data_IF_540612010455
#
_entry.id   IF_540612010455
#
_cell.length_a   1.000
_cell.length_b   1.000
_cell.length_c   1.000
_cell.angle_alpha   90.00
_cell.angle_beta   90.00
_cell.angle_gamma   90.00
#
_symmetry.space_group_name_H-M   'P 1'
#
loop_
_entity.id
_entity.type
_entity.pdbx_description
1 polymer ?
#
# COMPACT_ATOMS: atom_id res chain seq x y z
N UNK A 1 32.14 55.43 -33.34
CA UNK A 1 33.63 55.45 -33.56
C UNK A 1 33.66 54.56 -32.06
N UNK A 2 34.25 53.23 -32.36
CA UNK A 2 35.50 52.70 -33.26
C UNK A 2 35.71 51.26 -33.23
N UNK A 3 35.43 50.71 -34.39
CA UNK A 3 36.70 49.81 -34.81
C UNK A 3 36.99 48.80 -34.02
N UNK A 4 37.92 47.87 -33.98
CA UNK A 4 37.39 46.85 -35.49
C UNK A 4 38.67 45.99 -34.73
N UNK A 5 38.22 44.25 -34.91
CA UNK A 5 39.27 43.05 -35.20
C UNK A 5 39.05 42.57 -36.25
N UNK A 6 39.51 41.90 -37.19
CA UNK A 6 39.65 41.57 -38.59
C UNK A 6 40.00 39.49 -37.70
N UNK A 7 38.78 38.77 -38.37
CA UNK A 7 39.38 37.67 -39.69
C UNK A 7 40.41 36.37 -39.51
N UNK A 8 40.59 35.39 -39.96
CA UNK A 8 40.15 34.52 -41.42
C UNK A 8 39.74 33.28 -41.21
N UNK A 9 38.65 32.47 -42.17
CA UNK A 9 38.97 31.94 -42.94
C UNK A 9 38.84 29.91 -42.22
N UNK A 10 38.16 29.30 -43.06
CA UNK A 10 37.82 28.92 -44.00
C UNK A 10 36.62 27.92 -44.02
N UNK A 11 36.04 28.05 -45.42
CA UNK A 11 35.01 27.25 -46.07
C UNK A 11 35.00 25.85 -46.83
N UNK A 12 34.72 24.74 -46.43
CA UNK A 12 34.41 23.78 -47.34
C UNK A 12 33.20 22.63 -47.05
N UNK A 13 32.65 22.02 -47.81
CA UNK A 13 31.49 22.62 -48.97
C UNK A 13 30.89 20.98 -48.67
N UNK A 14 29.71 21.26 -49.56
CA UNK A 14 28.71 20.16 -50.21
C UNK A 14 28.19 19.38 -49.53
N UNK A 15 26.87 19.35 -50.28
CA UNK A 15 26.33 17.93 -49.50
C UNK A 15 24.24 17.97 -49.32
N UNK A 16 23.91 18.46 -50.56
CA UNK A 16 22.75 18.11 -51.55
C UNK A 16 22.86 17.13 -51.51
N UNK A 17 21.40 15.65 -51.00
CA UNK A 17 20.86 15.09 -51.69
C UNK A 17 19.53 14.57 -51.22
N UNK A 18 18.45 14.78 -51.98
CA UNK A 18 16.91 14.73 -51.57
C UNK A 18 16.80 13.02 -52.00
N UNK A 19 15.60 12.81 -51.64
CA UNK A 19 15.01 11.46 -52.50
C UNK A 19 14.63 10.47 -51.73
N UNK A 20 13.41 10.27 -51.64
CA UNK A 20 12.58 9.06 -51.47
C UNK A 20 12.01 8.40 -49.91
N UNK A 21 10.85 8.63 -49.97
CA UNK A 21 9.55 8.12 -49.01
C UNK A 21 10.00 6.36 -49.49
N UNK A 22 9.98 5.00 -48.76
CA UNK A 22 9.85 3.63 -48.70
C UNK A 22 8.96 3.18 -47.92
N UNK A 23 7.68 3.12 -48.39
CA UNK A 23 7.21 1.88 -47.04
C UNK A 23 8.04 0.89 -47.22
N UNK A 24 7.82 0.80 -46.38
CA UNK A 24 8.79 -0.88 -45.30
C UNK A 24 7.54 -1.37 -44.34
N UNK A 25 6.72 -3.14 -44.84
CA UNK A 25 6.31 -3.23 -44.27
C UNK A 25 6.86 -4.25 -43.64
N UNK A 26 7.14 -4.10 -41.93
CA UNK A 26 7.65 -5.05 -41.45
C UNK A 26 6.84 -5.91 -40.22
N UNK A 27 6.78 -6.48 -40.46
CA UNK A 27 5.83 -7.88 -39.77
C UNK A 27 5.81 -8.12 -38.31
N UNK A 28 4.42 -8.33 -38.10
CA UNK A 28 4.20 -8.34 -36.69
C UNK A 28 4.34 -9.52 -35.65
N UNK A 29 5.53 -9.59 -35.16
CA UNK A 29 6.68 -10.73 -34.59
C UNK A 29 5.09 -10.90 -33.10
N UNK A 30 4.14 -11.89 -33.27
CA UNK A 30 3.74 -11.63 -32.26
C UNK A 30 4.42 -12.48 -31.08
N UNK A 31 4.71 -11.66 -29.88
CA UNK A 31 5.65 -12.72 -29.19
C UNK A 31 4.69 -13.22 -28.38
N UNK A 32 4.55 -14.77 -27.99
CA UNK A 32 4.01 -15.49 -27.07
C UNK A 32 4.57 -15.32 -26.11
N UNK A 33 3.88 -14.46 -24.75
CA UNK A 33 4.29 -13.95 -23.60
C UNK A 33 3.91 -15.67 -23.17
N UNK A 34 5.11 -16.25 -22.72
CA UNK A 34 5.03 -17.60 -21.72
C UNK A 34 4.40 -17.57 -20.86
N UNK A 35 3.05 -18.45 -20.50
CA UNK A 35 2.39 -18.32 -19.26
C UNK A 35 3.61 -18.83 -17.98
N UNK A 36 3.31 -18.43 -16.97
CA UNK A 36 4.69 -18.84 -16.34
C UNK A 36 3.97 -20.11 -15.64
N UNK A 37 4.80 -21.05 -15.28
CA UNK A 37 4.60 -22.53 -14.54
C UNK A 37 3.55 -22.70 -13.76
N UNK A 38 2.68 -23.23 -13.81
CA UNK A 38 1.64 -23.62 -12.61
C UNK A 38 2.63 -23.56 -11.20
N UNK A 39 3.03 -22.94 -10.58
CA UNK A 39 3.49 -23.59 -9.26
C UNK A 39 2.32 -23.93 -8.31
N UNK A 40 2.74 -25.33 -7.83
CA UNK A 40 1.83 -26.07 -7.84
C UNK A 40 1.02 -26.19 -6.58
N UNK A 41 -0.52 -25.76 -6.58
CA UNK A 41 -1.02 -25.70 -5.17
C UNK A 41 -0.72 -26.23 -4.15
N UNK A 42 -0.19 -25.52 -3.38
CA UNK A 42 0.29 -26.12 -1.81
C UNK A 42 -0.98 -26.21 -1.20
N UNK A 43 -1.21 -27.40 -0.61
CA UNK A 43 -2.65 -28.16 0.58
C UNK A 43 -3.21 -26.66 0.83
N UNK A 44 -4.32 -26.43 1.00
CA UNK A 44 -4.72 -25.41 1.72
C UNK A 44 -5.11 -26.19 3.39
N UNK A 45 -4.92 -25.03 4.47
CA UNK A 45 -4.81 -25.72 5.83
C UNK A 45 -6.15 -25.35 6.34
N UNK A 46 -7.49 -26.02 6.16
CA UNK A 46 -8.43 -26.24 6.85
C UNK A 46 -8.80 -24.38 7.66
N UNK A 47 -10.02 -24.02 7.41
CA UNK A 47 -10.48 -22.85 7.82
C UNK A 47 -10.26 -22.93 9.67
N UNK A 48 -9.31 -22.43 10.46
CA UNK A 48 -9.49 -22.36 11.97
C UNK A 48 -11.01 -21.99 12.15
N UNK A 49 -11.57 -22.37 12.89
CA UNK A 49 -12.75 -22.37 13.67
C UNK A 49 -12.98 -20.77 13.81
N UNK A 50 -14.21 -19.73 13.54
CA UNK A 50 -14.18 -18.39 13.83
C UNK A 50 -14.11 -18.20 15.00
N UNK A 51 -13.21 -16.95 14.95
CA UNK A 51 -12.60 -16.28 16.48
C UNK A 51 -13.84 -15.73 16.61
N UNK A 52 -14.07 -15.90 18.14
CA UNK A 52 -15.48 -14.87 18.37
C UNK A 52 -14.90 -13.38 19.12
N UNK A 53 -15.03 -12.46 18.67
CA UNK A 53 -14.99 -10.83 19.04
C UNK A 53 -16.02 -10.56 20.02
N UNK A 54 -15.39 -11.24 21.26
CA UNK A 54 -16.34 -10.45 22.05
C UNK A 54 -16.20 -8.82 22.54
N UNK A 55 -17.07 -8.32 21.83
CA UNK A 55 -16.60 -6.91 21.81
C UNK A 55 -18.07 -6.19 22.64
N UNK A 56 -17.63 -4.92 23.10
CA UNK A 56 -18.56 -4.25 24.05
C UNK A 56 -20.07 -4.20 23.35
N UNK A 57 -20.06 -4.59 22.29
CA UNK A 57 -20.98 -4.43 21.23
C UNK A 57 -22.06 -5.55 21.59
N UNK A 58 -23.61 -5.29 21.05
CA UNK A 58 -24.73 -6.63 21.28
C UNK A 58 -24.15 -7.45 20.06
N UNK A 59 -23.41 -7.21 19.23
CA UNK A 59 -22.96 -7.96 18.25
C UNK A 59 -22.10 -9.14 18.09
N UNK A 60 -21.85 -9.89 18.06
CA UNK A 60 -20.98 -10.83 17.93
C UNK A 60 -20.80 -10.91 16.59
N UNK A 61 -19.55 -10.19 15.86
CA UNK A 61 -18.86 -11.21 14.25
C UNK A 61 -18.11 -12.13 14.84
N UNK A 62 -18.56 -13.14 13.66
CA UNK A 62 -17.96 -14.06 13.58
C UNK A 62 -17.22 -14.21 11.96
N UNK A 63 -16.19 -13.80 11.78
CA UNK A 63 -16.20 -13.63 10.49
C UNK A 63 -15.84 -14.57 9.93
N UNK A 64 -16.02 -15.39 8.72
CA UNK A 64 -15.61 -16.81 8.26
C UNK A 64 -14.40 -16.23 7.18
N UNK A 65 -13.26 -16.77 7.24
CA UNK A 65 -11.67 -16.61 6.16
C UNK A 65 -12.60 -16.91 4.96
N UNK A 66 -12.30 -15.78 4.24
CA UNK A 66 -12.63 -16.50 2.65
C UNK A 66 -11.72 -17.68 2.55
N UNK A 67 -12.44 -18.51 1.83
CA UNK A 67 -11.44 -20.04 1.45
C UNK A 67 -11.84 -20.29 0.12
N UNK A 68 -11.33 -21.10 -0.52
CA UNK A 68 -11.45 -21.63 -1.79
C UNK A 68 -13.12 -21.90 -2.08
N UNK A 69 -13.72 -22.93 -1.06
CA UNK A 69 -14.96 -23.21 -1.06
C UNK A 69 -15.79 -22.05 -1.62
N UNK A 70 -15.73 -20.81 -0.34
CA UNK A 70 -16.13 -19.90 -0.26
C UNK A 70 -16.06 -19.20 -1.63
N UNK A 71 -15.00 -18.89 -2.43
CA UNK A 71 -14.43 -18.43 -4.04
C UNK A 71 -15.36 -19.16 -4.62
N UNK A 72 -15.48 -20.52 -5.02
CA UNK A 72 -15.64 -21.37 -5.98
C UNK A 72 -17.95 -21.49 -5.75
N UNK A 73 -18.04 -20.75 -4.47
CA UNK A 73 -19.68 -20.86 -4.54
C UNK A 73 -20.14 -19.73 -4.53
N UNK A 74 -19.66 -18.61 -4.47
CA UNK A 74 -20.20 -16.94 -4.93
C UNK A 74 -20.21 -17.19 -6.07
N UNK A 75 -19.28 -17.96 -7.12
CA UNK A 75 -19.43 -17.34 -8.20
C UNK A 75 -18.26 -16.63 -8.66
N UNK A 76 -17.46 -16.27 -7.81
CA UNK A 76 -16.02 -14.88 -8.29
C UNK A 76 -15.69 -16.07 -8.99
N UNK A 77 -15.68 -15.31 -10.49
CA UNK A 77 -14.47 -16.02 -11.53
C UNK A 77 -13.11 -15.39 -11.15
N UNK A 78 -12.31 -15.58 -12.14
CA UNK A 78 -10.89 -15.41 -11.97
C UNK A 78 -10.46 -13.76 -11.44
N UNK A 79 -11.18 -13.21 -11.22
CA UNK A 79 -11.36 -11.40 -11.03
C UNK A 79 -11.28 -11.37 -9.62
N UNK A 80 -10.86 -12.05 -8.81
CA UNK A 80 -10.55 -11.81 -7.17
C UNK A 80 -9.47 -11.37 -7.27
N UNK A 81 -9.03 -10.43 -6.01
CA UNK A 81 -7.47 -10.65 -5.82
C UNK A 81 -7.37 -11.83 -5.16
N UNK A 82 -5.92 -12.56 -5.49
CA UNK A 82 -5.74 -13.57 -4.23
C UNK A 82 -5.39 -13.31 -2.78
N UNK A 83 -6.41 -14.23 -1.89
CA UNK A 83 -6.62 -13.59 -0.74
C UNK A 83 -6.00 -15.64 -0.19
N UNK A 84 -5.21 -16.26 -0.15
CA UNK A 84 -5.02 -17.21 0.18
C UNK A 84 -4.13 -17.91 1.59
N UNK A 85 -3.17 -16.75 1.33
CA UNK A 85 -1.70 -17.57 2.44
C UNK A 85 -2.51 -16.95 3.36
N UNK A 86 -1.67 -17.95 4.71
CA UNK A 86 -1.61 -17.26 6.26
C UNK A 86 -0.31 -17.37 6.92
N UNK A 87 -0.21 -16.04 7.48
CA UNK A 87 -1.04 -15.16 7.22
C UNK A 87 -1.25 -14.23 5.98
N UNK A 88 -2.49 -13.76 6.02
CA UNK A 88 -3.39 -13.26 4.99
C UNK A 88 -2.18 -11.79 4.59
N UNK A 89 -1.53 -11.56 5.39
CA UNK A 89 -0.20 -10.41 5.31
C UNK A 89 -0.28 -9.78 6.68
N UNK A 90 0.00 -8.63 6.61
CA UNK A 90 0.65 -7.65 8.06
C UNK A 90 -0.51 -6.61 7.98
N UNK A 91 -1.13 -6.30 9.21
CA UNK A 91 -1.53 -5.43 9.64
C UNK A 91 -1.67 -4.52 10.34
N UNK A 92 -1.00 -3.15 10.02
CA UNK A 92 0.22 -2.11 10.75
C UNK A 92 -1.15 -1.21 11.75
N UNK A 93 -0.97 -1.29 12.42
CA UNK A 93 -2.53 -0.44 13.46
C UNK A 93 -1.79 0.53 14.55
N UNK A 94 -1.30 1.48 14.13
CA UNK A 94 -1.00 3.48 14.74
C UNK A 94 -2.67 3.58 15.24
N UNK A 95 -2.32 3.65 16.99
CA UNK A 95 -3.30 4.07 17.98
C UNK A 95 -3.00 5.28 18.62
N UNK A 96 -2.87 6.19 18.50
CA UNK A 96 -2.27 7.62 19.22
C UNK A 96 -3.92 8.29 19.99
N UNK A 97 -3.46 8.77 21.22
CA UNK A 97 -4.26 8.82 22.20
C UNK A 97 -4.04 9.95 23.13
N UNK A 98 -2.71 10.09 23.56
CA UNK A 98 -2.22 10.80 24.41
C UNK A 98 -1.10 11.48 23.32
N UNK A 99 -1.57 13.06 23.38
CA UNK A 99 -0.95 13.95 22.89
C UNK A 99 -0.46 14.65 23.94
N UNK A 100 0.82 15.75 23.13
CA UNK A 100 1.84 16.30 23.99
C UNK A 100 1.04 17.95 23.55
N UNK A 101 1.53 18.94 24.53
CA UNK A 101 1.46 20.18 23.63
C UNK A 101 -0.32 21.02 24.41
N UNK A 102 -1.03 20.07 25.02
CA UNK A 102 -2.08 20.45 25.74
C UNK A 102 -3.31 20.36 24.46
N UNK A 103 -2.98 19.05 23.66
CA UNK A 103 -3.73 18.49 22.72
C UNK A 103 -5.25 17.33 23.39
N UNK A 104 -6.07 18.05 23.09
CA UNK A 104 -7.29 16.63 23.91
C UNK A 104 -7.10 14.83 23.40
N UNK A 105 -6.91 14.39 24.78
CA UNK A 105 -6.51 13.00 24.51
C UNK A 105 -7.75 12.48 24.07
N UNK A 106 -7.44 11.44 22.84
CA UNK A 106 -8.54 10.50 22.08
C UNK A 106 -9.35 9.56 22.85
N UNK A 107 -9.89 9.81 24.13
CA UNK A 107 -10.65 8.85 25.03
C UNK A 107 -11.58 7.66 24.03
N UNK A 108 -11.57 6.55 24.41
CA UNK A 108 -12.33 5.31 23.51
C UNK A 108 -11.35 5.08 22.38
N UNK A 109 -10.38 5.61 21.75
CA UNK A 109 -9.63 4.85 20.43
C UNK A 109 -8.45 3.93 20.69
N UNK A 110 -8.92 3.25 22.22
CA UNK A 110 -7.95 2.00 22.52
C UNK A 110 -9.26 0.91 22.50
N UNK A 111 -10.47 1.12 22.46
CA UNK A 111 -11.74 0.21 22.16
C UNK A 111 -12.07 0.28 20.55
N UNK A 112 -11.79 0.69 19.69
CA UNK A 112 -11.54 0.60 18.48
C UNK A 112 -10.35 0.35 18.43
N UNK A 113 -9.08 0.25 18.91
CA UNK A 113 -8.03 -0.22 18.47
C UNK A 113 -7.97 -2.15 18.84
N UNK A 114 -8.38 -2.26 20.05
CA UNK A 114 -9.08 -3.54 20.74
C UNK A 114 -9.75 -4.30 19.16
N UNK A 115 -10.72 -3.48 18.94
CA UNK A 115 -11.22 -4.34 17.74
C UNK A 115 -11.18 -4.48 16.72
N UNK A 116 -10.38 -3.47 16.22
CA UNK A 116 -9.54 -3.68 14.84
C UNK A 116 -8.86 -4.81 14.81
N UNK A 117 -7.92 -4.29 16.19
CA UNK A 117 -6.29 -6.15 15.86
C UNK A 117 -7.50 -7.54 15.92
N UNK A 118 -8.57 -7.00 16.79
CA UNK A 118 -9.10 -8.77 17.56
C UNK A 118 -9.71 -8.85 15.52
N UNK A 119 -10.75 -8.26 15.30
CA UNK A 119 -11.17 -7.96 13.95
C UNK A 119 -9.97 -8.86 12.70
N UNK A 120 -8.89 -8.15 12.48
CA UNK A 120 -7.71 -8.62 11.75
C UNK A 120 -6.96 -9.53 11.76
N UNK A 121 -6.52 -10.40 13.14
CA UNK A 121 -6.40 -11.61 13.60
C UNK A 121 -7.65 -12.61 12.84
N UNK A 122 -8.89 -12.26 13.42
CA UNK A 122 -9.76 -13.22 12.89
C UNK A 122 -10.02 -13.56 11.27
N UNK A 123 -9.60 -12.22 10.48
CA UNK A 123 -8.72 -12.95 8.54
C UNK A 123 -7.85 -13.04 8.80
N UNK A 124 -7.19 -13.75 10.25
CA UNK A 124 -5.96 -14.45 9.67
C UNK A 124 -4.57 -13.37 9.21
N UNK A 125 -4.56 -12.25 9.42
CA UNK A 125 -3.61 -10.97 9.49
C UNK A 125 -2.94 -11.30 10.50
N UNK A 126 -1.30 -10.57 10.61
CA UNK A 126 -0.58 -10.44 11.74
C UNK A 126 -0.63 -9.41 12.10
N UNK A 127 -1.55 -8.69 13.16
CA UNK A 127 -1.32 -7.20 13.17
C UNK A 127 -0.09 -6.88 14.17
N UNK A 128 0.34 -5.82 14.05
CA UNK A 128 1.71 -4.95 14.54
C UNK A 128 0.95 -3.93 14.82
N UNK A 129 1.07 -3.55 16.40
CA UNK A 129 0.08 -2.36 17.11
C UNK A 129 1.38 -1.31 18.17
N UNK A 130 1.02 -0.06 17.37
CA UNK A 130 2.51 1.01 17.36
C UNK A 130 1.35 2.16 18.27
N UNK A 131 1.52 1.97 19.82
CA UNK A 131 0.57 3.21 20.34
C UNK A 131 1.26 4.48 21.06
N UNK A 132 0.57 5.30 20.70
CA UNK A 132 1.30 6.76 20.82
C UNK A 132 2.60 7.10 20.29
N UNK A 133 2.51 7.18 18.87
CA UNK A 133 4.11 7.11 18.07
C UNK A 133 4.03 8.96 17.69
N UNK A 134 5.30 9.58 17.94
CA UNK A 134 5.52 10.21 17.45
C UNK A 134 5.84 10.15 15.61
N UNK A 135 5.36 11.46 14.91
CA UNK A 135 5.45 11.93 13.36
C UNK A 135 6.71 11.24 12.82
N UNK A 136 7.83 11.23 13.19
CA UNK A 136 8.78 10.92 12.61
C UNK A 136 9.29 9.41 12.68
N UNK A 137 8.62 8.55 13.79
CA UNK A 137 8.90 7.60 14.14
C UNK A 137 7.77 6.73 13.32
N UNK A 138 6.10 7.02 13.13
CA UNK A 138 5.39 6.58 12.16
C UNK A 138 5.60 6.60 10.65
N UNK A 139 6.42 7.36 10.40
CA UNK A 139 7.09 7.47 9.21
C UNK A 139 8.73 6.03 9.14
N UNK A 140 9.01 6.10 9.43
CA UNK A 140 10.17 5.22 9.83
C UNK A 140 9.46 3.61 9.81
N UNK A 141 8.58 3.45 10.60
CA UNK A 141 7.98 2.41 10.53
C UNK A 141 6.91 1.79 9.51
N UNK A 142 6.45 2.99 9.07
CA UNK A 142 6.06 2.85 7.47
C UNK A 142 6.99 1.81 6.34
N UNK A 143 8.01 2.80 6.52
CA UNK A 143 9.40 2.53 5.58
C UNK A 143 9.94 1.10 5.68
N UNK A 144 10.13 0.56 7.27
CA UNK A 144 10.46 -0.49 7.18
C UNK A 144 9.61 -1.88 6.87
N UNK A 145 8.48 -1.34 7.09
CA UNK A 145 7.42 -2.38 6.52
C UNK A 145 7.04 -2.66 5.31
N UNK A 146 7.41 -1.53 4.79
CA UNK A 146 7.30 -1.69 3.07
C UNK A 146 8.98 -2.43 2.59
N UNK A 147 9.86 -2.09 2.97
CA UNK A 147 11.04 -3.34 3.08
C UNK A 147 10.86 -4.74 3.69
N UNK A 148 10.06 -4.61 4.34
CA UNK A 148 9.87 -5.85 5.11
C UNK A 148 9.53 -7.07 4.12
N UNK A 149 10.76 -8.41 4.06
CA UNK A 149 10.34 -9.76 3.04
C UNK A 149 9.13 -10.35 3.48
N UNK A 150 8.60 -10.32 4.56
CA UNK A 150 7.45 -10.62 4.73
C UNK A 150 6.00 -9.91 3.87
N UNK A 151 6.47 -9.02 3.44
CA UNK A 151 5.23 -8.49 2.54
C UNK A 151 5.52 -9.53 0.94
N UNK A 152 6.82 -9.83 0.76
CA UNK A 152 6.45 -10.82 -0.62
C UNK A 152 5.70 -11.98 -0.17
N UNK A 153 5.85 -12.59 0.79
CA UNK A 153 4.67 -13.64 0.85
C UNK A 153 3.43 -13.54 1.79
N UNK A 154 3.08 -12.04 1.80
CA UNK A 154 1.84 -12.10 2.00
C UNK A 154 0.98 -11.46 0.42
N UNK A 155 -0.53 -12.31 0.87
CA UNK A 155 -1.48 -11.71 -0.21
C UNK A 155 -1.79 -9.80 -0.16
N UNK A 156 -2.18 -9.49 1.04
CA UNK A 156 -2.55 -7.86 1.43
C UNK A 156 -1.99 -7.42 2.59
N UNK A 157 -1.73 -5.99 1.89
CA UNK A 157 -1.61 -5.11 3.33
C UNK A 157 -2.96 -4.68 3.98
N UNK A 158 -2.88 -4.54 5.26
CA UNK A 158 -3.84 -3.90 6.07
C UNK A 158 -2.78 -2.40 6.84
N UNK A 159 -3.43 -1.04 6.64
CA UNK A 159 -2.94 -0.12 7.39
C UNK A 159 -3.76 0.74 8.16
N UNK A 160 -3.87 0.96 9.17
CA UNK A 160 -4.74 1.32 10.34
C UNK A 160 -4.52 2.12 10.78
N UNK A 161 -4.69 3.83 11.10
CA UNK A 161 -4.20 4.86 11.30
C UNK A 161 -5.29 5.88 12.03
N UNK A 162 -4.88 5.48 13.47
CA UNK A 162 -6.11 6.26 14.23
C UNK A 162 -5.17 7.49 15.29
N UNK A 163 -5.56 8.68 14.96
CA UNK A 163 -5.10 9.77 15.29
C UNK A 163 -6.31 11.01 15.50
N UNK A 164 -5.37 12.35 15.78
CA UNK A 164 -5.56 13.63 15.34
C UNK A 164 -5.12 13.78 13.59
N UNK A 165 -5.88 14.48 13.14
CA UNK A 165 -5.54 15.23 11.95
C UNK A 165 -6.37 16.06 10.90
N UNK A 166 -5.38 16.85 10.14
CA UNK A 166 -6.08 17.50 8.55
C UNK A 166 -6.49 17.01 7.55
N UNK A 167 -6.99 18.10 6.48
CA UNK A 167 -6.68 17.62 5.70
C UNK A 167 -5.80 16.54 4.54
N UNK A 168 -6.03 15.30 4.63
CA UNK A 168 -4.51 14.61 3.94
C UNK A 168 -3.79 14.51 4.83
N UNK A 169 -3.71 14.88 6.00
CA UNK A 169 -3.00 14.77 6.93
C UNK A 169 -3.06 13.79 8.17
N UNK A 170 -2.19 13.00 9.06
CA UNK A 170 -2.54 12.21 10.30
C UNK A 170 -1.38 13.21 11.12
N UNK A 171 -1.64 13.56 12.09
CA UNK A 171 -0.93 13.74 13.28
C UNK A 171 -0.05 12.49 14.43
N UNK A 172 1.10 12.53 14.78
CA UNK A 172 1.73 12.53 15.66
C UNK A 172 1.99 12.76 17.01
N UNK A 173 1.94 12.11 18.23
CA UNK A 173 1.75 12.53 19.57
C UNK A 173 2.62 13.52 19.78
N UNK A 174 3.76 13.69 19.42
CA UNK A 174 4.35 15.38 19.21
C UNK A 174 3.80 16.45 18.04
N UNK A 175 2.18 16.11 17.76
CA UNK A 175 1.90 17.21 17.02
C UNK A 175 2.02 17.66 15.85
N UNK A 176 3.35 17.38 15.03
CA UNK A 176 4.24 16.73 13.83
C UNK A 176 2.74 15.96 13.15
N UNK A 177 3.26 16.41 11.47
CA UNK A 177 2.37 15.96 10.48
C UNK A 177 3.00 14.68 9.88
N UNK A 178 2.52 13.83 9.28
CA UNK A 178 2.22 13.34 7.77
C UNK A 178 1.41 12.90 6.91
N UNK A 179 2.00 13.72 5.83
CA UNK A 179 1.17 13.84 4.01
C UNK A 179 0.42 12.58 4.15
N UNK A 180 -1.00 11.83 4.07
CA UNK A 180 -1.38 10.68 3.81
C UNK A 180 -0.47 9.84 1.99
N UNK A 181 -0.85 10.98 1.04
CA UNK A 181 -0.26 10.41 -0.03
C UNK A 181 1.53 10.41 0.15
N UNK A 182 2.16 10.95 0.79
CA UNK A 182 3.56 11.13 0.45
C UNK A 182 4.09 10.61 0.99
N UNK A 183 3.86 10.21 2.35
CA UNK A 183 4.43 9.60 3.46
C UNK A 183 4.26 8.52 4.10
N UNK A 184 2.66 8.47 3.49
CA UNK A 184 1.61 6.70 3.97
C UNK A 184 1.65 6.26 2.76
N UNK A 185 1.03 6.50 1.25
CA UNK A 185 0.57 5.58 0.44
C UNK A 185 1.61 5.23 -0.28
N UNK A 186 2.71 6.63 -0.64
CA UNK A 186 3.70 6.49 -1.33
C UNK A 186 4.75 5.37 -0.66
N UNK A 187 5.00 5.08 0.39
CA UNK A 187 5.95 3.96 1.04
C UNK A 187 5.30 2.45 0.16
N UNK A 188 4.05 2.47 -0.13
CA UNK A 188 3.38 0.91 -0.21
C UNK A 188 2.89 1.10 -1.96
N UNK A 189 3.32 1.91 -2.45
CA UNK A 189 2.93 1.66 -3.92
C UNK A 189 4.14 1.20 -4.71
N UNK A 190 3.63 0.98 -5.96
CA UNK A 190 4.12 -0.13 -6.93
C UNK A 190 5.26 0.04 -7.20
N UNK A 191 6.44 1.66 -7.24
CA UNK A 191 7.59 1.67 -6.89
C UNK A 191 8.77 1.41 -5.77
N UNK A 192 7.89 2.16 -4.91
CA UNK A 192 8.61 1.62 -3.06
C UNK A 192 8.52 0.48 -2.47
N UNK A 193 7.41 -0.47 -3.26
CA UNK A 193 6.88 -1.79 -2.59
C UNK A 193 6.61 -2.69 -3.22
N UNK A 194 7.66 -2.91 -4.11
CA UNK A 194 7.50 -4.08 -5.09
C UNK A 194 7.02 -5.14 -4.83
N UNK A 195 7.17 -5.57 -3.70
CA UNK A 195 6.08 -6.83 -3.29
C UNK A 195 4.94 -6.66 -2.74
N UNK A 196 4.27 -5.59 -3.01
CA UNK A 196 2.85 -5.56 -2.99
C UNK A 196 2.44 -5.40 -4.44
N UNK A 197 3.18 -5.43 -5.59
CA UNK A 197 2.57 -5.14 -6.68
C UNK A 197 1.49 -6.73 -7.35
N UNK A 198 0.61 -5.77 -7.62
CA UNK A 198 -0.33 -6.59 -7.96
C UNK A 198 -1.45 -7.08 -7.10
N UNK A 199 -1.30 -6.57 -5.77
CA UNK A 199 -2.03 -7.51 -4.19
C UNK A 199 -2.26 -5.72 -3.80
N UNK A 200 -3.64 -6.10 -3.47
CA UNK A 200 -4.53 -5.77 -2.42
C UNK A 200 -4.10 -4.72 -1.45
N UNK A 201 -4.20 -3.36 -1.14
CA UNK A 201 -3.55 -2.72 0.15
C UNK A 201 -4.71 -1.98 0.32
N UNK A 202 -4.75 -2.11 1.65
CA UNK A 202 -5.83 -1.42 2.42
C UNK A 202 -5.40 -0.31 3.78
N UNK A 203 -6.49 0.90 3.19
CA UNK A 203 -5.98 1.99 4.43
C UNK A 203 -7.36 2.40 5.09
N UNK A 204 -7.11 2.41 6.57
CA UNK A 204 -8.34 2.92 7.45
C UNK A 204 -7.77 4.13 7.83
N UNK A 205 -8.43 5.62 7.67
CA UNK A 205 -8.00 6.67 8.32
C UNK A 205 -8.90 7.08 9.40
N UNK A 206 -8.67 6.91 10.13
CA UNK A 206 -9.46 7.80 11.42
C UNK A 206 -8.83 9.01 12.59
N UNK A 207 -8.92 10.18 11.58
CA UNK A 207 -8.81 11.57 11.99
C UNK A 207 -9.88 12.11 11.13
N UNK A 208 -9.90 13.69 12.06
CA UNK A 208 -9.79 14.74 11.61
C UNK A 208 -9.62 15.11 10.12
N UNK A 209 -10.62 15.28 9.35
CA UNK A 209 -9.76 16.14 7.92
C UNK A 209 -10.47 17.64 7.50
N UNK A 210 -10.09 18.49 8.70
CA UNK A 210 -9.93 20.42 9.37
C UNK A 210 -11.56 20.05 9.95
N UNK A 211 -11.76 21.28 10.80
CA UNK A 211 -12.87 21.90 11.11
C UNK A 211 -13.35 23.13 10.37
N UNK A 212 -14.02 23.51 10.07
CA UNK A 212 -14.89 24.59 9.68
C UNK A 212 -14.66 25.41 10.63
#
# INVERSE_FOLDING_TARGET
MQAAAESLTSAESDGLNDATAATDESESSTQTVQEPAEGGAKEWHDAEEPVTLKGTSRYSVRPTPCSAAIMVAQGCGVSVYRMGLSPRGRCLIFNNVKFKYYKEPRFGSDHDKDRMEALFNAFLFKCDVYPDNEAHKMKELLAEAAQSEELASADCLVVIMMSHGDQNMIEGVDGDELHLVNDVYAQFNNDNCPALRGKPKLFFIQACRGGV
#
